data_IF_148472140237
#
_entry.id   IF_148472140237
#
_cell.length_a   1.000
_cell.length_b   1.000
_cell.length_c   1.000
_cell.angle_alpha   90.00
_cell.angle_beta   90.00
_cell.angle_gamma   90.00
#
_symmetry.space_group_name_H-M   'P 1'
#
loop_
_entity.id
_entity.type
_entity.pdbx_description
1 polymer ?
#
# COMPACT_ATOMS: atom_id res chain seq x y z
N UNK A 1 26.88 -3.79 -31.41
CA UNK A 1 26.99 -2.44 -30.22
C UNK A 1 26.62 -2.95 -29.31
N UNK A 2 27.05 -3.50 -28.44
CA UNK A 2 27.18 -3.23 -26.81
C UNK A 2 26.63 -1.72 -26.40
N UNK A 3 24.86 -1.44 -25.75
CA UNK A 3 24.21 -0.58 -25.05
C UNK A 3 25.28 -0.19 -24.03
N UNK A 4 25.61 1.23 -24.16
CA UNK A 4 26.44 1.52 -22.67
C UNK A 4 25.68 1.29 -21.53
N UNK A 5 26.77 0.95 -20.60
CA UNK A 5 25.98 0.72 -19.23
C UNK A 5 25.12 1.21 -18.82
N UNK A 6 25.03 2.45 -19.12
CA UNK A 6 24.14 4.05 -18.38
C UNK A 6 22.66 3.22 -19.06
N UNK A 7 22.89 2.85 -20.45
CA UNK A 7 21.55 2.89 -21.32
C UNK A 7 20.57 1.82 -21.55
N UNK A 8 21.74 0.42 -20.65
CA UNK A 8 20.80 -0.61 -20.12
C UNK A 8 20.11 -0.24 -18.93
N UNK A 9 20.96 0.55 -17.73
CA UNK A 9 20.29 1.39 -16.47
C UNK A 9 18.93 1.57 -17.00
N UNK A 10 18.78 2.64 -17.62
CA UNK A 10 17.95 4.02 -18.01
C UNK A 10 16.71 2.87 -18.14
N UNK A 11 16.54 1.81 -19.55
CA UNK A 11 15.60 0.38 -19.66
C UNK A 11 15.24 -0.17 -18.66
N UNK A 12 16.33 -0.69 -17.75
CA UNK A 12 15.60 -1.44 -16.60
C UNK A 12 15.15 -0.68 -15.87
N UNK A 13 15.17 0.32 -15.38
CA UNK A 13 14.16 1.44 -14.40
C UNK A 13 12.96 1.56 -15.13
N UNK A 14 12.83 2.12 -16.75
CA UNK A 14 11.71 2.37 -17.50
C UNK A 14 10.65 1.06 -17.49
N UNK A 15 11.10 -0.44 -17.64
CA UNK A 15 10.56 -1.89 -17.50
C UNK A 15 9.51 -1.30 -15.84
N UNK A 16 10.99 -1.49 -14.88
CA UNK A 16 10.56 -1.94 -13.68
C UNK A 16 9.29 -0.95 -13.19
N UNK A 17 9.84 0.38 -13.59
CA UNK A 17 8.37 1.75 -13.63
C UNK A 17 6.65 0.94 -13.85
N UNK A 18 7.07 0.64 -15.16
CA UNK A 18 6.08 -0.24 -16.05
C UNK A 18 5.11 -1.02 -15.30
N UNK A 19 6.22 -1.69 -14.56
CA UNK A 19 6.11 -3.43 -14.09
C UNK A 19 5.28 -2.57 -12.81
N UNK A 20 5.59 -1.92 -11.90
CA UNK A 20 5.24 -1.37 -10.69
C UNK A 20 4.15 -1.08 -10.92
N UNK A 21 3.64 0.16 -11.83
CA UNK A 21 2.61 0.58 -12.29
C UNK A 21 1.49 -0.38 -12.64
N UNK A 22 1.33 -1.38 -13.41
CA UNK A 22 0.39 -2.21 -13.57
C UNK A 22 0.34 -3.03 -12.67
N UNK A 23 1.31 -3.94 -11.92
CA UNK A 23 0.79 -4.23 -10.84
C UNK A 23 0.06 -3.52 -9.70
N UNK A 24 0.88 -2.42 -9.53
CA UNK A 24 0.08 -1.59 -8.20
C UNK A 24 -1.77 -1.42 -8.85
N UNK A 25 -1.72 -0.82 -10.18
CA UNK A 25 -3.38 -0.84 -10.74
C UNK A 25 -3.94 -1.94 -10.47
N UNK A 26 -3.40 -3.54 -10.78
CA UNK A 26 -4.33 -4.56 -10.24
C UNK A 26 -4.29 -4.35 -8.89
N UNK A 27 -3.54 -4.98 -7.96
CA UNK A 27 -3.85 -4.74 -6.50
C UNK A 27 -4.78 -3.98 -5.70
N UNK A 28 -4.87 -2.59 -6.58
CA UNK A 28 -5.54 -1.86 -5.91
C UNK A 28 -7.15 -1.26 -6.54
N UNK A 29 -6.99 -1.85 -7.74
CA UNK A 29 -8.47 -1.74 -8.78
C UNK A 29 -9.57 -3.06 -8.89
N UNK A 30 -8.58 -4.23 -8.85
CA UNK A 30 -9.14 -5.22 -8.64
C UNK A 30 -9.57 -5.92 -7.73
N UNK A 31 -9.54 -5.64 -6.53
CA UNK A 31 -9.75 -5.78 -5.30
C UNK A 31 -11.34 -5.45 -4.63
N UNK A 32 -12.28 -4.92 -5.96
CA UNK A 32 -13.35 -4.40 -5.65
C UNK A 32 -14.50 -5.25 -6.27
N UNK A 33 -14.21 -5.34 -7.90
CA UNK A 33 -15.48 -5.67 -8.33
C UNK A 33 -15.57 -7.08 -9.52
N UNK A 34 -14.12 -7.73 -9.54
CA UNK A 34 -14.17 -8.99 -10.34
C UNK A 34 -13.04 -9.47 -10.15
N UNK A 35 -12.72 -10.51 -9.61
CA UNK A 35 -11.38 -11.25 -9.42
C UNK A 35 -11.02 -11.73 -10.68
N UNK A 36 -9.38 -10.76 -11.15
CA UNK A 36 -8.46 -11.20 -11.91
C UNK A 36 -8.34 -12.60 -11.98
N UNK A 37 -8.04 -13.58 -13.23
CA UNK A 37 -7.39 -14.47 -12.86
C UNK A 37 -6.06 -14.83 -11.82
N UNK A 38 -6.42 -15.12 -10.75
CA UNK A 38 -5.36 -15.30 -9.87
C UNK A 38 -3.84 -15.69 -9.94
N UNK A 39 -3.45 -16.10 -11.02
CA UNK A 39 -2.64 -16.23 -11.67
C UNK A 39 -2.07 -15.34 -12.50
N UNK A 40 -2.35 -14.62 -12.86
CA UNK A 40 -1.98 -14.13 -13.17
C UNK A 40 -1.63 -12.42 -12.50
N UNK A 41 -2.07 -12.59 -11.55
CA UNK A 41 -1.40 -11.41 -10.43
C UNK A 41 -0.39 -11.87 -9.81
N UNK A 42 -0.20 -12.72 -9.33
CA UNK A 42 0.75 -13.58 -8.79
C UNK A 42 2.34 -13.58 -9.75
N UNK A 43 1.82 -14.00 -11.02
CA UNK A 43 2.93 -13.18 -12.01
C UNK A 43 3.54 -12.54 -12.11
N UNK A 44 2.51 -11.14 -12.37
CA UNK A 44 3.35 -9.80 -11.99
C UNK A 44 3.99 -9.64 -11.23
N UNK A 45 3.52 -9.66 -9.68
CA UNK A 45 4.26 -9.87 -8.48
C UNK A 45 6.01 -10.65 -8.56
N UNK A 46 5.77 -11.70 -8.80
CA UNK A 46 6.83 -12.26 -9.08
C UNK A 46 8.20 -11.92 -9.86
N UNK A 47 7.50 -11.31 -11.20
CA UNK A 47 8.25 -10.52 -12.26
C UNK A 47 8.62 -9.08 -11.39
N UNK A 48 7.78 -8.30 -10.57
CA UNK A 48 8.51 -7.26 -9.57
C UNK A 48 9.21 -7.38 -8.81
N UNK A 49 9.35 -9.05 -8.27
CA UNK A 49 10.30 -9.48 -7.14
C UNK A 49 11.29 -9.60 -7.84
N UNK A 50 11.88 -10.38 -9.17
CA UNK A 50 12.73 -10.77 -9.56
C UNK A 50 13.55 -9.43 -10.35
N UNK A 51 13.02 -8.25 -10.84
CA UNK A 51 13.58 -7.27 -11.48
C UNK A 51 13.91 -6.54 -9.95
N UNK A 52 13.34 -6.44 -8.90
CA UNK A 52 13.67 -5.59 -7.78
C UNK A 52 14.89 -6.28 -7.28
N UNK A 53 15.40 -7.78 -7.10
CA UNK A 53 16.40 -8.45 -6.81
C UNK A 53 17.43 -8.63 -7.84
N UNK A 54 17.26 -7.92 -9.24
CA UNK A 54 18.79 -7.76 -10.04
C UNK A 54 19.23 -6.43 -10.25
N UNK A 55 17.92 -5.49 -10.18
CA UNK A 55 18.72 -3.73 -9.80
C UNK A 55 19.49 -3.74 -8.46
N UNK A 56 20.30 -2.70 -9.23
CA UNK A 56 21.09 -2.14 -7.99
C UNK A 56 20.59 -2.01 -6.79
N UNK A 57 21.15 -1.66 -5.79
CA UNK A 57 20.44 -1.75 -4.79
C UNK A 57 19.69 0.17 -4.48
N UNK A 58 18.55 -0.36 -3.68
CA UNK A 58 17.24 0.65 -4.08
C UNK A 58 17.94 2.34 -3.60
N UNK A 59 19.15 2.34 -3.15
CA UNK A 59 19.83 4.12 -3.17
C UNK A 59 19.57 4.74 -4.37
N UNK A 60 19.86 4.09 -5.54
CA UNK A 60 19.86 4.41 -6.91
C UNK A 60 18.26 4.71 -7.38
N UNK A 61 17.27 4.61 -6.95
CA UNK A 61 16.14 4.67 -7.22
C UNK A 61 16.07 6.00 -7.71
N UNK A 62 15.16 6.98 -8.67
CA UNK A 62 14.46 7.72 -8.63
C UNK A 62 13.49 8.33 -6.89
N UNK A 63 12.94 9.29 -7.19
CA UNK A 63 12.15 9.46 -5.21
C UNK A 63 10.73 8.92 -5.88
N UNK A 64 10.17 9.11 -7.00
CA UNK A 64 9.05 8.28 -7.67
C UNK A 64 8.80 7.11 -7.93
N UNK A 65 10.30 6.29 -7.83
CA UNK A 65 9.97 5.05 -8.28
C UNK A 65 9.92 4.38 -6.63
N UNK A 66 10.84 4.78 -5.80
CA UNK A 66 11.06 3.94 -4.21
C UNK A 66 9.28 4.37 -3.85
N UNK A 67 8.70 5.51 -4.21
CA UNK A 67 7.33 5.50 -3.25
C UNK A 67 6.66 4.38 -4.40
N UNK A 68 6.60 4.31 -5.20
CA UNK A 68 5.79 3.34 -6.20
C UNK A 68 6.29 1.84 -5.71
N UNK A 69 7.37 1.86 -5.10
CA UNK A 69 7.73 0.51 -4.43
C UNK A 69 7.25 0.16 -3.31
N UNK A 70 7.23 1.44 -1.94
CA UNK A 70 6.59 1.48 -0.96
C UNK A 70 5.20 0.75 -1.37
N UNK A 71 4.51 1.84 -2.06
CA UNK A 71 3.30 1.42 -2.29
C UNK A 71 2.97 0.17 -2.86
N UNK A 72 3.64 -0.76 -3.78
CA UNK A 72 3.71 -2.05 -4.30
C UNK A 72 3.32 -2.96 -2.77
N UNK A 73 4.65 -2.77 -2.38
CA UNK A 73 5.16 -3.75 -1.11
C UNK A 73 3.70 -3.75 0.28
N UNK A 74 2.95 -2.29 0.01
CA UNK A 74 2.20 -2.20 0.73
C UNK A 74 0.78 -2.61 0.13
N UNK A 75 0.41 -2.20 -0.69
CA UNK A 75 -0.71 -3.07 -1.52
C UNK A 75 -0.83 -4.96 -1.27
N UNK A 76 0.09 -5.12 -1.61
CA UNK A 76 0.57 -6.26 -1.67
C UNK A 76 0.43 -7.43 -0.34
N UNK A 77 0.97 -6.29 0.45
CA UNK A 77 0.97 -7.05 2.27
C UNK A 77 -0.55 -6.72 2.69
N UNK A 78 -1.12 -5.96 1.96
CA UNK A 78 -2.72 -6.02 2.50
C UNK A 78 -3.91 -7.18 1.91
N UNK A 79 -3.59 -7.37 1.01
CA UNK A 79 -4.02 -8.64 0.42
C UNK A 79 -3.65 -10.03 0.64
N UNK A 80 -2.76 -9.97 1.76
CA UNK A 80 -2.41 -11.27 2.55
C UNK A 80 -3.04 -11.17 3.99
N UNK A 81 -3.35 -9.93 4.04
CA UNK A 81 -3.91 -9.51 5.83
C UNK A 81 -5.08 -10.08 6.01
N UNK A 82 -4.89 -11.05 6.64
CA UNK A 82 -6.35 -11.41 6.96
C UNK A 82 -7.66 -11.04 7.08
N UNK A 83 -8.22 -11.47 5.68
CA UNK A 83 -10.05 -11.63 5.21
C UNK A 83 -10.85 -12.11 6.15
N UNK A 84 -11.31 -11.25 7.30
CA UNK A 84 -12.46 -11.84 8.18
C UNK A 84 -13.26 -12.38 7.52
N UNK A 85 -13.73 -12.11 5.91
CA UNK A 85 -14.73 -12.25 4.93
C UNK A 85 -14.97 -13.63 4.88
N UNK A 86 -13.86 -13.98 4.67
CA UNK A 86 -13.96 -15.73 4.59
C UNK A 86 -12.90 -16.88 4.52
N UNK A 87 -13.51 -16.88 6.08
CA UNK A 87 -13.76 -18.41 6.69
C UNK A 87 -13.69 -20.00 6.13
N UNK A 88 -14.38 -19.88 4.49
CA UNK A 88 -15.17 -21.39 3.73
C UNK A 88 -13.89 -21.20 2.59
N UNK A 89 -13.24 -20.09 1.97
CA UNK A 89 -12.47 -20.68 1.14
C UNK A 89 -11.69 -20.21 0.94
N UNK A 90 -10.85 -19.36 1.83
CA UNK A 90 -9.20 -19.34 2.25
C UNK A 90 -8.80 -20.37 2.08
N UNK A 91 -8.98 -21.76 2.80
CA UNK A 91 -8.67 -22.96 2.30
C UNK A 91 -8.56 -23.63 1.44
N UNK A 92 -8.87 -23.51 0.37
CA UNK A 92 -8.26 -24.28 -0.45
C UNK A 92 -7.80 -23.28 -1.46
N UNK A 93 -7.67 -22.22 -1.51
CA UNK A 93 -6.49 -21.42 -2.37
C UNK A 93 -4.93 -21.73 -1.89
N UNK A 94 -4.78 -21.89 -0.39
CA UNK A 94 -3.55 -21.91 0.08
C UNK A 94 -3.20 -23.19 -0.43
N UNK A 95 -3.89 -24.25 -1.30
CA UNK A 95 -3.01 -25.80 -1.42
C UNK A 95 -2.13 -25.50 -3.00
N UNK A 96 -2.87 -24.66 -4.04
CA UNK A 96 -2.35 -24.56 -5.20
C UNK A 96 -1.26 -23.59 -5.18
N UNK A 97 -0.57 -22.42 -4.37
CA UNK A 97 0.08 -21.75 -4.89
C UNK A 97 1.86 -22.09 -3.97
N UNK A 98 1.77 -23.13 -2.78
CA UNK A 98 2.53 -23.62 -1.82
C UNK A 98 3.37 -24.17 -2.45
N UNK A 99 4.48 -23.67 -3.46
CA UNK A 99 5.33 -24.48 -3.58
C UNK A 99 6.25 -23.88 -3.94
N UNK A 100 6.76 -22.44 -3.90
CA UNK A 100 7.74 -21.50 -3.73
C UNK A 100 7.98 -20.33 -2.90
N UNK A 101 7.52 -20.41 -1.81
CA UNK A 101 7.91 -19.40 -0.78
C UNK A 101 7.83 -19.90 0.72
N UNK A 102 8.93 -19.65 1.23
CA UNK A 102 9.04 -19.65 2.86
C UNK A 102 7.41 -19.00 3.54
N UNK A 103 7.23 -19.62 4.82
CA UNK A 103 5.92 -19.08 5.73
C UNK A 103 6.31 -17.53 5.66
N UNK A 104 5.57 -16.99 4.54
CA UNK A 104 5.79 -15.51 5.18
C UNK A 104 5.09 -15.22 6.29
N UNK A 105 6.07 -14.67 7.16
CA UNK A 105 5.33 -13.88 9.03
C UNK A 105 4.47 -12.99 8.74
N UNK A 106 3.14 -13.27 8.97
CA UNK A 106 2.11 -12.74 9.13
C UNK A 106 2.37 -11.42 9.31
N UNK A 107 2.30 -10.21 8.54
CA UNK A 107 2.57 -8.89 8.80
C UNK A 107 1.31 -8.24 10.02
N UNK A 108 1.91 -7.60 11.05
CA UNK A 108 0.37 -7.28 11.55
C UNK A 108 0.16 -5.78 11.22
N UNK A 109 -1.11 -5.22 11.65
CA UNK A 109 -1.63 -4.03 11.18
C UNK A 109 -0.71 -2.84 11.86
N UNK A 110 -0.01 -2.94 12.89
CA UNK A 110 1.07 -2.07 13.93
C UNK A 110 2.04 -1.96 12.60
N UNK A 111 2.50 -2.68 11.72
CA UNK A 111 3.67 -2.52 11.10
C UNK A 111 2.63 -2.19 9.29
N UNK A 112 1.70 -2.87 9.46
CA UNK A 112 1.50 -2.23 8.20
C UNK A 112 0.99 -0.57 8.34
N UNK A 113 0.56 0.02 9.46
CA UNK A 113 -0.07 1.46 9.79
C UNK A 113 1.72 2.29 9.79
N UNK A 114 2.57 1.85 9.85
CA UNK A 114 3.66 2.69 9.75
C UNK A 114 4.37 2.37 8.70
N UNK A 115 4.28 1.29 7.64
CA UNK A 115 4.48 1.50 6.27
C UNK A 115 3.41 2.42 5.60
N UNK A 116 2.27 2.46 5.99
CA UNK A 116 1.36 3.34 5.35
C UNK A 116 1.47 4.86 5.46
N UNK A 117 1.88 5.51 7.01
CA UNK A 117 1.95 6.56 7.05
C UNK A 117 3.30 6.87 6.80
N UNK A 118 4.58 5.87 6.86
CA UNK A 118 5.96 6.38 5.60
C UNK A 118 5.69 6.56 4.76
N UNK A 119 5.06 5.79 4.45
CA UNK A 119 4.62 6.20 2.58
C UNK A 119 4.28 7.28 2.37
N UNK A 120 2.99 7.73 2.88
CA UNK A 120 2.20 9.00 2.62
C UNK A 120 3.07 10.18 3.46
N UNK A 121 4.27 10.12 4.19
CA UNK A 121 4.79 11.13 4.37
C UNK A 121 6.38 11.25 3.05
N UNK A 122 6.27 10.29 2.58
CA UNK A 122 7.24 10.45 1.57
C UNK A 122 6.97 10.99 0.12
N UNK A 123 5.43 10.53 0.04
CA UNK A 123 4.98 11.39 -1.22
C UNK A 123 5.32 12.86 -0.93
N UNK A 124 4.99 13.29 0.60
CA UNK A 124 5.11 15.06 0.47
C UNK A 124 4.19 15.52 0.34
N UNK A 125 4.56 16.84 -0.58
CA UNK A 125 3.62 18.06 -0.64
C UNK A 125 2.63 17.48 -2.20
N UNK A 126 2.47 16.16 -2.21
CA UNK A 126 1.69 15.83 -3.94
C UNK A 126 0.87 15.27 -3.43
N UNK A 127 0.59 14.71 -1.98
CA UNK A 127 -0.73 14.33 -1.61
C UNK A 127 -1.33 14.95 0.10
N UNK A 128 -2.33 15.89 0.36
CA UNK A 128 -2.80 16.48 0.93
C UNK A 128 -2.82 15.39 2.25
N UNK A 129 -1.88 15.73 3.31
CA UNK A 129 -2.65 15.22 4.99
C UNK A 129 -3.89 15.05 4.96
N UNK A 130 -4.86 16.09 4.81
CA UNK A 130 -6.57 15.78 4.51
C UNK A 130 -6.88 14.13 4.25
N UNK A 131 -6.21 14.03 3.13
CA UNK A 131 -6.56 12.80 2.14
C UNK A 131 -6.24 11.22 2.75
N UNK A 132 -5.15 11.66 3.57
CA UNK A 132 -4.59 10.01 4.18
C UNK A 132 -4.84 9.98 5.60
N UNK A 133 -5.20 11.21 6.30
CA UNK A 133 -4.52 11.14 7.55
C UNK A 133 -6.20 10.25 8.41
N UNK A 134 -7.46 10.91 8.38
CA UNK A 134 -8.61 9.62 8.72
C UNK A 134 -8.20 8.17 8.79
N UNK A 135 -7.79 7.55 7.26
CA UNK A 135 -7.14 6.24 6.96
C UNK A 135 -5.98 5.75 8.00
N UNK A 136 -5.01 6.68 8.06
CA UNK A 136 -3.80 6.41 9.39
C UNK A 136 -4.67 6.36 10.64
N UNK A 137 -5.60 7.09 11.21
CA UNK A 137 -6.15 7.31 12.04
C UNK A 137 -7.00 5.97 12.52
N UNK A 138 -7.57 5.63 11.39
CA UNK A 138 -8.33 4.24 11.32
C UNK A 138 -7.43 3.05 11.54
N UNK A 139 -6.34 2.98 10.52
CA UNK A 139 -5.03 2.31 11.23
C UNK A 139 -4.91 1.99 12.63
N UNK A 140 -4.62 2.57 13.04
CA UNK A 140 -4.15 3.09 14.47
C UNK A 140 -5.42 1.88 15.44
N UNK A 141 -6.46 2.65 15.38
CA UNK A 141 -7.66 1.86 16.10
C UNK A 141 -7.51 0.23 15.90
N UNK A 142 -7.17 -0.10 14.39
CA UNK A 142 -7.41 -1.61 13.41
C UNK A 142 -6.19 -2.08 14.65
N UNK A 143 -4.87 -1.38 14.81
CA UNK A 143 -3.64 -2.17 15.66
C UNK A 143 -4.14 -2.40 16.50
N UNK A 144 -4.38 -1.41 17.20
CA UNK A 144 -5.50 -1.49 18.84
C UNK A 144 -5.84 -2.48 19.35
N UNK A 145 -6.92 -2.72 18.07
CA UNK A 145 -8.08 -3.93 17.89
C UNK A 145 -7.58 -5.33 17.94
N UNK A 146 -6.80 -5.23 16.76
CA UNK A 146 -5.57 -6.66 16.96
C UNK A 146 -4.80 -7.21 17.78
N UNK A 147 -4.23 -5.86 18.27
CA UNK A 147 -3.41 -6.66 19.22
C UNK A 147 -4.07 -7.03 20.80
N UNK A 148 -5.13 -6.28 21.46
CA UNK A 148 -6.18 -6.67 22.08
C UNK A 148 -6.57 -7.73 22.19
N UNK A 149 -6.93 -8.40 20.89
CA UNK A 149 -7.60 -9.72 20.25
C UNK A 149 -6.43 -10.85 20.34
N UNK A 150 -5.24 -10.62 20.40
CA UNK A 150 -4.10 -11.84 20.54
C UNK A 150 -3.70 -11.69 21.57
N UNK A 151 -3.99 -10.81 22.55
CA UNK A 151 -3.01 -11.00 24.08
C UNK A 151 -4.48 -11.16 24.58
N UNK A 152 -5.58 -10.64 24.77
CA UNK A 152 -6.40 -9.91 25.26
C UNK A 152 -6.14 -9.26 26.92
N UNK A 153 -4.88 -8.66 26.60
CA UNK A 153 -4.08 -8.31 27.86
C UNK A 153 -4.72 -6.42 27.89
N UNK A 154 -4.52 -5.79 28.79
CA UNK A 154 -5.00 -4.54 28.93
C UNK A 154 -3.95 -3.76 28.73
N UNK A 155 -2.53 -4.84 29.50
CA UNK A 155 -1.36 -3.40 28.77
C UNK A 155 -0.68 -3.52 27.86
N UNK A 156 -1.27 -4.69 26.41
CA UNK A 156 -1.04 -4.69 25.45
C UNK A 156 -1.66 -3.36 24.56
N UNK A 157 -2.86 -3.11 24.94
CA UNK A 157 -3.56 -2.24 24.66
C UNK A 157 -3.14 -0.60 24.47
N UNK A 158 -2.79 -0.99 26.21
CA UNK A 158 -1.84 0.33 26.87
C UNK A 158 -0.71 1.04 26.01
N UNK A 159 0.09 0.34 25.50
CA UNK A 159 0.94 -0.19 24.71
C UNK A 159 0.91 0.39 23.73
N UNK A 160 -0.02 -0.27 22.90
CA UNK A 160 -0.52 0.71 21.42
C UNK A 160 -1.28 2.11 21.72
N UNK A 161 -1.69 1.81 22.69
CA UNK A 161 -2.26 3.58 23.05
C UNK A 161 -1.08 4.46 22.69
N UNK A 162 -0.03 3.97 23.88
CA UNK A 162 1.17 4.96 23.81
C UNK A 162 1.71 5.19 22.09
N UNK A 163 1.87 4.12 21.61
CA UNK A 163 2.27 4.30 20.35
C UNK A 163 1.78 4.97 19.53
N UNK A 164 0.23 5.13 19.37
CA UNK A 164 -0.62 5.71 18.69
C UNK A 164 -0.23 7.32 19.52
N UNK A 165 0.10 7.58 20.38
CA UNK A 165 0.40 9.49 20.97
C UNK A 165 1.67 9.52 20.42
N UNK A 166 3.09 8.85 20.21
CA UNK A 166 3.80 9.64 19.88
C UNK A 166 4.03 8.78 18.18
N UNK A 167 2.89 8.27 17.67
CA UNK A 167 2.55 8.57 15.93
C UNK A 167 2.14 9.98 16.02
N UNK A 168 0.76 10.35 16.46
CA UNK A 168 -0.28 11.63 16.63
C UNK A 168 1.36 12.73 16.63
N UNK A 169 1.68 12.83 17.92
CA UNK A 169 2.90 14.10 18.38
C UNK A 169 4.21 14.12 17.26
N UNK A 170 4.49 13.37 16.08
CA UNK A 170 5.23 13.50 15.49
C UNK A 170 4.35 13.65 14.02
N UNK A 171 3.43 13.94 13.95
CA UNK A 171 2.10 14.61 12.62
C UNK A 171 2.47 15.64 13.02
N UNK A 172 2.97 16.74 11.92
CA UNK A 172 3.25 18.16 12.27
C UNK A 172 2.20 19.32 12.66
N UNK A 173 1.13 18.83 12.41
CA UNK A 173 -0.28 18.74 12.46
C UNK A 173 -0.76 18.40 13.37
N UNK A 174 -1.84 19.29 14.22
CA UNK A 174 -2.72 18.76 15.41
C UNK A 174 -3.44 18.47 14.53
N UNK A 175 -3.64 16.93 13.56
CA UNK A 175 -4.95 16.86 12.56
C UNK A 175 -5.72 16.52 13.46
N UNK A 176 -6.83 16.97 13.08
CA UNK A 176 -7.92 16.62 14.26
C UNK A 176 -8.64 15.41 13.93
N UNK A 177 -8.56 14.11 12.95
CA UNK A 177 -8.62 13.02 12.99
C UNK A 177 -7.89 11.84 13.83
N UNK A 178 -6.40 12.29 14.12
CA UNK A 178 -5.85 11.86 15.08
C UNK A 178 -6.41 12.16 16.40
N UNK A 179 -6.48 13.31 16.55
CA UNK A 179 -7.06 13.95 17.73
C UNK A 179 -8.33 12.93 18.15
N UNK A 180 -9.22 12.95 17.26
CA UNK A 180 -10.71 12.39 17.58
C UNK A 180 -10.28 10.77 17.97
N UNK A 181 -9.44 10.45 16.93
CA UNK A 181 -9.25 9.21 16.97
C UNK A 181 -8.67 7.98 18.41
N UNK A 182 -7.59 9.28 19.20
CA UNK A 182 -6.87 9.25 20.27
C UNK A 182 -8.00 9.24 21.09
N UNK A 183 -9.21 9.72 21.51
CA UNK A 183 -9.91 9.93 22.67
C UNK A 183 -11.03 8.65 22.21
N UNK A 184 -11.11 8.26 21.53
CA UNK A 184 -11.75 6.75 21.27
C UNK A 184 -11.00 5.17 21.77
N UNK A 185 -9.51 5.92 21.30
CA UNK A 185 -8.73 4.53 21.90
C UNK A 185 -8.54 4.35 23.72
N UNK A 186 -8.93 5.21 24.45
CA UNK A 186 -9.39 5.27 25.45
C UNK A 186 -10.76 4.80 26.26
N UNK A 187 -10.44 3.79 27.07
CA UNK A 187 -12.03 3.55 28.06
C UNK A 187 -12.59 4.64 28.52
N UNK A 188 -14.02 4.66 28.07
CA UNK A 188 -14.10 5.85 29.14
C UNK A 188 -14.52 5.09 30.58
N UNK A 189 -14.70 5.94 31.48
CA UNK A 189 -14.80 5.42 33.07
C UNK A 189 -15.44 4.47 33.42
N UNK A 190 -15.05 3.43 34.31
CA UNK A 190 -15.73 2.12 34.76
C UNK A 190 -16.22 1.61 33.23
N UNK A 191 -15.91 1.27 32.18
CA UNK A 191 -15.91 0.40 30.86
C UNK A 191 -14.93 -0.61 30.85
N UNK A 192 -15.11 -1.54 30.74
CA UNK A 192 -14.30 -2.87 30.88
C UNK A 192 -13.74 -2.74 29.37
N UNK A 193 -12.73 -3.13 29.02
CA UNK A 193 -11.39 -2.83 28.35
C UNK A 193 -12.05 -3.92 27.14
N UNK A 194 -12.48 -5.28 27.67
CA UNK A 194 -13.47 -5.41 26.59
C UNK A 194 -14.91 -5.25 25.62
N UNK A 195 -15.78 -4.93 26.58
CA UNK A 195 -16.93 -4.16 26.34
C UNK A 195 -16.47 -2.56 25.47
N UNK A 196 -14.98 -2.02 25.91
CA UNK A 196 -14.68 -0.69 24.63
C UNK A 196 -14.65 -1.38 23.02
N UNK A 197 -13.48 -2.30 23.90
CA UNK A 197 -12.89 -2.69 22.09
C UNK A 197 -14.47 -3.54 21.22
N UNK A 198 -14.88 -4.08 21.82
CA UNK A 198 -16.48 -4.74 20.83
C UNK A 198 -17.02 -3.10 20.61
N UNK A 199 -16.91 -2.12 21.27
CA UNK A 199 -17.67 -0.83 20.74
C UNK A 199 -16.68 -0.34 19.71
N UNK A 200 -15.33 -0.16 19.59
CA UNK A 200 -14.43 0.27 18.53
C UNK A 200 -14.52 -0.79 17.37
N UNK A 201 -14.86 -1.59 17.87
CA UNK A 201 -15.20 -2.94 16.74
C UNK A 201 -16.39 -2.39 15.47
N UNK A 202 -17.23 -2.05 16.42
CA UNK A 202 -18.41 -2.10 15.38
C UNK A 202 -18.55 -0.62 15.21
N UNK A 203 -18.17 0.77 16.05
CA UNK A 203 -17.74 1.62 15.45
C UNK A 203 -16.60 1.93 14.00
N UNK A 204 -15.65 1.35 14.09
CA UNK A 204 -14.80 1.34 12.87
C UNK A 204 -14.76 -0.14 12.51
N UNK A 205 -15.94 -0.33 11.37
CA UNK A 205 -16.25 -1.29 10.94
C UNK A 205 -14.60 -1.92 10.23
N UNK A 206 -13.90 -3.30 10.05
CA UNK A 206 -12.98 -3.73 9.32
C UNK A 206 -12.89 -3.29 7.50
N UNK A 207 -14.30 -4.07 7.26
CA UNK A 207 -14.77 -3.93 5.74
C UNK A 207 -14.51 -2.12 5.45
N UNK A 208 -15.01 -1.01 6.05
CA UNK A 208 -15.11 0.02 6.02
C UNK A 208 -13.49 0.96 5.67
N UNK A 209 -12.68 0.27 6.74
CA UNK A 209 -11.61 0.26 6.87
C UNK A 209 -10.50 -0.19 5.77
N UNK A 210 -10.79 -1.07 5.13
CA UNK A 210 -10.13 -2.38 4.30
C UNK A 210 -10.51 -1.09 2.40
N UNK A 211 -11.55 -0.55 2.72
CA UNK A 211 -11.80 0.87 1.85
C UNK A 211 -10.98 1.63 1.49
N UNK A 212 -11.53 2.62 2.68
CA UNK A 212 -11.03 3.59 2.69
C UNK A 212 -9.09 3.55 2.34
N UNK A 213 -8.88 2.36 3.05
CA UNK A 213 -7.21 2.03 2.43
C UNK A 213 -6.73 2.06 1.29
N UNK A 214 -7.53 1.41 0.55
CA UNK A 214 -7.75 0.85 -0.69
C UNK A 214 -7.94 2.45 -1.67
N UNK A 215 -8.73 3.10 -1.40
CA UNK A 215 -9.24 4.49 -1.58
C UNK A 215 -8.51 5.31 -1.77
N UNK A 216 -7.19 5.72 -0.46
CA UNK A 216 -6.26 6.27 -0.43
C UNK A 216 -5.25 5.68 -1.02
N UNK A 217 -4.97 4.26 -1.24
CA UNK A 217 -3.92 4.17 -2.21
C UNK A 217 -4.60 4.61 -3.77
N UNK A 218 -5.32 4.54 -3.60
CA UNK A 218 -6.00 5.38 -5.69
C UNK A 218 -5.55 6.47 -5.59
N UNK A 219 -5.80 7.53 -4.67
CA UNK A 219 -5.28 9.28 -4.69
C UNK A 219 -4.22 8.99 -4.59
N UNK A 220 -3.01 7.83 -4.09
CA UNK A 220 -1.69 7.96 -3.71
C UNK A 220 -1.18 7.97 -5.57
N UNK A 221 -1.95 6.94 -5.97
CA UNK A 221 -1.47 6.35 -7.42
C UNK A 221 -1.72 7.76 -8.13
N UNK A 222 -2.55 8.35 -8.40
CA UNK A 222 -2.93 9.61 -8.97
C UNK A 222 -2.04 10.64 -8.88
N UNK A 223 -1.18 10.88 -8.09
CA UNK A 223 -0.39 12.05 -7.75
C UNK A 223 1.21 11.68 -7.94
N UNK A 224 1.24 9.96 -8.10
CA UNK A 224 2.58 9.51 -8.67
C UNK A 224 2.80 9.70 -10.46
N UNK A 225 3.98 9.94 -10.92
CA UNK A 225 3.86 9.87 -12.52
C UNK A 225 3.59 8.80 -13.20
N UNK A 226 3.24 8.90 -14.38
CA UNK A 226 2.75 7.63 -14.72
C UNK A 226 3.98 7.24 -16.19
N UNK A 227 4.13 5.86 -15.90
CA UNK A 227 5.75 5.72 -15.99
C UNK A 227 5.36 6.04 -17.53
N UNK A 228 6.57 5.99 -18.51
CA UNK A 228 6.86 6.84 -20.03
C UNK A 228 6.52 5.45 -21.05
N UNK A 229 6.40 4.33 -20.38
CA UNK A 229 6.05 2.66 -21.30
C UNK A 229 4.55 2.85 -21.42
N UNK A 230 3.52 3.19 -20.41
CA UNK A 230 2.21 3.51 -20.22
C UNK A 230 1.76 4.66 -21.16
N UNK A 231 2.32 5.99 -21.10
CA UNK A 231 2.01 7.00 -21.49
C UNK A 231 2.59 6.76 -23.22
N UNK A 232 2.88 5.85 -23.51
CA UNK A 232 3.48 5.67 -24.91
C UNK A 232 2.63 5.09 -25.56
N UNK A 233 1.58 3.86 -24.52
CA UNK A 233 0.72 2.76 -25.13
C UNK A 233 -0.55 4.12 -25.35
N UNK A 234 -0.86 4.62 -24.41
CA UNK A 234 -1.67 5.82 -24.84
C UNK A 234 -1.54 6.94 -25.42
N UNK A 235 -0.57 6.90 -26.67
CA UNK A 235 -0.43 7.67 -27.45
C UNK A 235 0.28 9.06 -26.95
N UNK A 236 0.62 9.22 -26.19
CA UNK A 236 0.59 10.59 -25.50
C UNK A 236 2.05 11.02 -24.33
N UNK A 237 2.88 11.27 -24.60
CA UNK A 237 3.90 11.49 -23.97
C UNK A 237 4.06 12.89 -23.40
N UNK A 238 4.34 13.00 -21.93
CA UNK A 238 4.14 14.41 -21.37
C UNK A 238 5.31 15.17 -21.89
N UNK A 239 4.54 16.54 -21.94
CA UNK A 239 5.42 17.56 -22.69
C UNK A 239 5.26 17.51 -24.08
N UNK A 240 4.67 16.93 -25.11
CA UNK A 240 4.69 16.72 -26.43
C UNK A 240 2.96 16.44 -26.59
N UNK A 241 2.62 16.73 -27.61
CA UNK A 241 1.42 16.51 -28.50
C UNK A 241 1.49 15.11 -29.21
N UNK A 242 0.06 14.54 -29.27
CA UNK A 242 -0.14 13.41 -29.63
C UNK A 242 0.76 13.13 -31.07
N UNK A 243 0.47 14.49 -31.87
CA UNK A 243 1.20 14.42 -33.20
C UNK A 243 2.61 14.21 -32.72
N UNK A 244 3.58 15.31 -32.27
CA UNK A 244 4.32 14.74 -31.86
C UNK A 244 5.08 13.60 -31.12
N UNK A 245 4.43 12.98 -30.29
CA UNK A 245 4.87 11.45 -29.82
C UNK A 245 4.78 10.64 -30.90
N UNK A 246 3.71 10.74 -32.11
CA UNK A 246 3.29 10.19 -33.21
C UNK A 246 4.79 10.09 -33.87
N UNK A 247 5.13 10.98 -33.99
CA UNK A 247 6.26 11.33 -35.22
C UNK A 247 7.42 10.88 -34.21
N UNK A 248 7.59 11.31 -32.80
CA UNK A 248 8.73 10.23 -32.12
C UNK A 248 8.70 8.76 -32.22
N UNK A 249 7.48 8.19 -32.23
CA UNK A 249 7.26 6.64 -32.24
C UNK A 249 7.81 6.47 -34.20
N UNK A 250 7.25 6.71 -35.20
CA UNK A 250 7.44 6.37 -36.42
C UNK A 250 9.05 6.59 -36.43
N UNK A 251 9.86 7.82 -35.84
CA UNK A 251 11.23 7.66 -35.66
C UNK A 251 12.01 6.62 -35.29
N UNK A 252 11.44 6.12 -34.13
CA UNK A 252 12.16 5.21 -33.31
C UNK A 252 11.67 3.41 -34.15
N UNK A 253 10.54 3.29 -34.66
CA UNK A 253 10.06 2.30 -34.82
C UNK A 253 8.86 1.53 -34.15
N UNK A 254 8.18 2.57 -33.22
CA UNK A 254 7.38 1.85 -32.41
C UNK A 254 6.14 2.16 -32.56
#
# INVERSE_FOLDING_TARGET
MEAGSNTQSDVDLLILDYLLCTSIYRLVYTSGVEQPNECDLDWHIHTVHAFESVLPHSGLLPDDMRVKVQLFKLANALRYYPDTRNTSHARESRLSSSRYWPEEKSTSLSELAEAFITLCYNIGARLSEATWADTAAQFLIQAAVEEYRKSESSASLSKHITWAKNISDQTASKNKAFTDCMSYLQPPDGTSVNVHIRTLSAKFPINKFTCAVFDTLVEIMKVLEPPVLIQLERGQLWGLSRAETKQLKDRIGL
#
